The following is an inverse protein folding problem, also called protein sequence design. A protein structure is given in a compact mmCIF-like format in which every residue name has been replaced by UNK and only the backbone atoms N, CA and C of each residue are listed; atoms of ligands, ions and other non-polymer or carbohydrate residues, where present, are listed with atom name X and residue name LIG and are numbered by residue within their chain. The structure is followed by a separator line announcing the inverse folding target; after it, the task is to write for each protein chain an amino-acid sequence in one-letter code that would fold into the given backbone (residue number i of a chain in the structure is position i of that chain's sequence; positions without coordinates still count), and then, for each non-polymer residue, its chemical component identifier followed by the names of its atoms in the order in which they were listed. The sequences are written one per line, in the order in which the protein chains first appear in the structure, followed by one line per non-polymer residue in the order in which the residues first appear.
data_IF_804702534763
#
_entry.id   IF_804702534763
#
_cell.length_a   1.000
_cell.length_b   1.000
_cell.length_c   1.000
_cell.angle_alpha   90.00
_cell.angle_beta   90.00
_cell.angle_gamma   90.00
#
_symmetry.space_group_name_H-M   'P 1'
#
loop_
_entity.id
_entity.type
_entity.pdbx_description
1 polymer ?
#
# COMPACT_ATOMS: atom_id res chain seq x y z
N UNK A 1 -6.45 17.16 -8.49
CA UNK A 1 -5.33 15.99 -8.56
C UNK A 1 -5.41 15.00 -8.30
N UNK A 2 -5.35 13.67 -9.05
CA UNK A 2 -6.08 12.45 -8.31
C UNK A 2 -4.71 12.08 -6.87
N UNK A 3 -5.41 11.80 -5.90
CA UNK A 3 -4.54 11.38 -4.59
C UNK A 3 -3.70 10.80 -4.70
N UNK A 4 -3.36 9.62 -5.78
CA UNK A 4 -2.46 8.73 -6.22
C UNK A 4 -1.47 9.49 -6.47
N UNK A 5 -1.61 10.68 -7.76
CA UNK A 5 -0.57 11.17 -8.74
C UNK A 5 0.25 11.82 -7.51
N UNK A 6 -0.67 12.69 -6.31
CA UNK A 6 -0.42 13.19 -5.40
C UNK A 6 1.08 12.98 -4.73
N UNK A 7 0.63 11.63 -4.24
CA UNK A 7 1.68 10.91 -3.23
C UNK A 7 2.82 10.62 -3.63
N UNK A 8 2.77 10.26 -5.22
CA UNK A 8 3.89 9.69 -5.99
C UNK A 8 4.42 11.27 -6.41
N UNK A 9 3.83 12.06 -6.44
CA UNK A 9 4.76 13.33 -6.82
C UNK A 9 5.69 14.04 -5.71
N UNK A 10 4.83 13.52 -4.58
CA UNK A 10 5.90 13.78 -3.19
C UNK A 10 6.82 12.85 -2.51
N UNK A 11 6.84 11.96 -3.10
CA UNK A 11 7.66 10.68 -2.66
C UNK A 11 9.04 10.87 -3.91
N UNK A 12 8.60 10.94 -5.08
CA UNK A 12 9.95 10.97 -6.02
C UNK A 12 9.53 11.84 -7.18
N UNK A 13 9.07 13.38 -6.91
CA UNK A 13 8.75 13.88 -7.89
C UNK A 13 7.75 14.05 -9.02
N UNK A 14 7.67 14.92 -9.67
CA UNK A 14 6.56 15.30 -10.62
C UNK A 14 7.15 14.32 -12.33
N UNK A 15 7.97 13.99 -12.46
CA UNK A 15 8.59 13.62 -13.95
C UNK A 15 8.95 12.29 -13.46
N UNK A 16 7.97 11.20 -12.20
CA UNK A 16 8.80 9.77 -12.17
C UNK A 16 8.39 9.08 -13.21
N UNK A 17 9.00 8.28 -13.35
CA UNK A 17 8.49 7.46 -14.82
C UNK A 17 8.32 6.07 -14.43
N UNK A 18 6.69 5.59 -14.06
CA UNK A 18 6.78 3.74 -14.07
C UNK A 18 6.80 2.96 -15.00
N UNK A 19 7.23 2.07 -14.29
CA UNK A 19 7.63 0.61 -15.23
C UNK A 19 6.28 -0.44 -14.61
N UNK A 20 5.75 -0.55 -15.55
CA UNK A 20 4.57 -1.42 -15.42
C UNK A 20 4.91 -2.99 -15.75
N UNK A 21 4.24 -3.65 -14.49
CA UNK A 21 4.40 -5.34 -14.17
C UNK A 21 3.32 -5.71 -14.69
N UNK A 22 2.87 -6.23 -15.43
CA UNK A 22 1.74 -7.15 -15.36
C UNK A 22 2.19 -8.77 -15.10
N UNK A 23 1.98 -9.04 -13.75
CA UNK A 23 2.13 -10.68 -14.00
C UNK A 23 1.21 -11.84 -14.47
N UNK A 24 1.92 -12.56 -15.04
CA UNK A 24 1.15 -13.93 -15.72
C UNK A 24 0.75 -14.80 -14.67
N UNK A 25 1.15 -14.57 -13.31
CA UNK A 25 0.79 -15.38 -12.56
C UNK A 25 1.11 -15.19 -11.08
N UNK A 26 0.35 -15.96 -10.11
CA UNK A 26 0.16 -15.81 -8.60
C UNK A 26 1.74 -16.01 -8.38
N UNK A 27 2.33 -16.64 -8.47
CA UNK A 27 4.10 -16.83 -8.20
C UNK A 27 4.99 -15.89 -8.97
N UNK A 28 4.40 -15.27 -10.11
CA UNK A 28 5.42 -14.45 -10.40
C UNK A 28 5.14 -12.89 -9.71
N UNK A 29 3.53 -12.44 -9.17
CA UNK A 29 3.55 -11.49 -8.65
C UNK A 29 3.98 -11.55 -7.36
N UNK A 30 4.37 -13.05 -6.76
CA UNK A 30 5.31 -12.78 -5.12
C UNK A 30 6.44 -12.56 -6.05
N UNK A 31 7.20 -12.81 -6.50
CA UNK A 31 8.49 -12.15 -7.02
C UNK A 31 8.71 -11.07 -7.25
N UNK A 32 7.76 -10.09 -8.03
CA UNK A 32 7.74 -8.92 -8.54
C UNK A 32 7.18 -8.08 -7.30
N UNK A 33 6.66 -8.59 -6.67
CA UNK A 33 6.55 -7.60 -5.32
C UNK A 33 7.50 -7.71 -4.36
N UNK A 34 8.76 -8.55 -4.84
CA UNK A 34 9.79 -8.04 -3.71
C UNK A 34 10.66 -7.08 -4.85
N UNK A 35 11.20 -5.87 -4.22
CA UNK A 35 12.24 -4.95 -5.46
C UNK A 35 12.78 -4.20 -4.32
N UNK A 36 13.63 -4.91 -3.87
CA UNK A 36 14.99 -4.64 -2.75
C UNK A 36 15.71 -3.32 -3.54
N UNK A 37 16.69 -3.95 -4.98
CA UNK A 37 17.40 -3.43 -5.65
C UNK A 37 16.84 -2.20 -6.40
N UNK A 38 15.32 -1.49 -6.61
CA UNK A 38 14.63 -0.84 -7.47
C UNK A 38 14.83 -1.39 -8.79
N UNK A 39 14.24 -0.51 -9.66
CA UNK A 39 14.66 -0.80 -11.16
C UNK A 39 15.46 -0.23 -11.77
N UNK A 40 16.21 -0.49 -12.98
CA UNK A 40 17.23 0.64 -13.73
C UNK A 40 17.20 2.02 -13.64
N UNK A 41 17.59 2.94 -13.78
CA UNK A 41 17.66 4.35 -14.87
C UNK A 41 16.37 5.43 -13.62
N UNK A 42 16.17 4.99 -12.81
CA UNK A 42 15.32 5.87 -11.60
C UNK A 42 14.24 5.31 -11.56
N UNK A 43 13.62 4.66 -12.21
CA UNK A 43 12.27 3.80 -12.66
C UNK A 43 11.48 2.77 -11.47
N UNK A 44 10.31 3.37 -11.62
CA UNK A 44 9.54 2.60 -10.05
C UNK A 44 8.35 1.39 -10.46
N UNK A 45 8.99 0.45 -10.07
CA UNK A 45 7.87 -0.33 -10.18
C UNK A 45 6.53 -0.36 -9.75
N UNK A 46 6.08 -0.57 -11.30
CA UNK A 46 3.91 -0.70 -10.48
C UNK A 46 3.88 -2.20 -10.87
N UNK A 47 3.32 -2.61 -9.96
CA UNK A 47 2.71 -4.41 -10.19
C UNK A 47 1.15 -4.19 -10.19
N UNK A 48 0.27 -4.38 -11.10
CA UNK A 48 -0.56 -4.43 -11.05
C UNK A 48 -1.43 -6.15 -10.82
N UNK A 49 -2.21 -6.14 -10.07
CA UNK A 49 -2.76 -7.23 -9.33
C UNK A 49 -3.77 -7.04 -9.57
N UNK A 50 -4.72 -8.90 -10.04
CA UNK A 50 -6.12 -8.94 -10.43
C UNK A 50 -6.70 -9.96 -9.75
N UNK A 51 -7.53 -10.34 -10.01
CA UNK A 51 -8.31 -11.97 -10.08
C UNK A 51 -7.63 -13.00 -10.38
N UNK A 52 -6.74 -12.77 -11.25
CA UNK A 52 -6.05 -14.31 -12.09
C UNK A 52 -4.64 -14.41 -10.96
N UNK A 53 -4.24 -13.17 -10.90
CA UNK A 53 -3.00 -13.22 -10.93
C UNK A 53 -2.21 -12.45 -9.43
N UNK A 54 -3.37 -12.15 -8.43
CA UNK A 54 -3.11 -11.74 -7.21
C UNK A 54 -3.17 -12.92 -6.44
N UNK A 55 -1.79 -12.95 -5.53
CA UNK A 55 -1.78 -14.29 -4.86
C UNK A 55 -2.72 -14.49 -3.80
N UNK A 56 -3.30 -15.63 -3.69
CA UNK A 56 -4.13 -16.15 -2.90
C UNK A 56 -3.47 -15.95 -1.46
N UNK A 57 -3.93 -15.25 -0.89
CA UNK A 57 -3.46 -15.86 0.68
C UNK A 57 -4.80 -16.52 1.70
N UNK A 58 -3.61 -18.02 2.05
CA UNK A 58 -4.20 -18.73 2.62
C UNK A 58 -4.89 -17.92 4.33
N UNK A 59 -5.28 -18.85 4.86
CA UNK A 59 -5.59 -18.40 6.46
C UNK A 59 -4.79 -18.50 7.02
N UNK A 60 -4.15 -16.61 7.71
CA UNK A 60 -2.73 -16.54 8.42
C UNK A 60 -1.42 -16.26 7.11
N UNK A 61 -2.08 -16.79 5.97
CA UNK A 61 -0.65 -16.11 4.59
C UNK A 61 -0.49 -14.76 4.72
N UNK A 62 0.64 -13.92 4.46
CA UNK A 62 0.65 -12.89 3.77
C UNK A 62 2.03 -12.78 3.13
N UNK A 63 1.63 -11.81 2.24
CA UNK A 63 2.73 -11.82 0.64
C UNK A 63 3.48 -10.60 0.95
N UNK A 64 4.72 -10.89 1.35
CA UNK A 64 5.72 -9.98 1.71
C UNK A 64 6.16 -8.85 0.52
N UNK A 65 5.86 -7.92 0.45
CA UNK A 65 6.30 -6.43 -0.11
C UNK A 65 7.71 -6.05 0.58
N UNK A 66 8.57 -5.57 -0.30
CA UNK A 66 9.65 -5.43 -0.44
C UNK A 66 10.05 -4.27 -1.34
N UNK A 67 10.26 -2.63 -0.41
CA UNK A 67 10.51 -1.68 -1.60
C UNK A 67 11.91 -1.98 -1.74
N UNK A 68 12.14 -0.87 -2.58
CA UNK A 68 14.00 -0.81 -2.59
C UNK A 68 14.57 0.04 -1.66
N UNK A 69 15.68 0.05 -1.38
CA UNK A 69 16.81 0.37 -0.35
C UNK A 69 16.92 1.48 -0.82
N UNK A 70 16.79 2.40 -2.19
CA UNK A 70 17.35 3.78 -2.35
C UNK A 70 16.15 4.46 -2.09
N UNK A 71 15.00 4.15 -1.40
CA UNK A 71 14.28 5.45 -0.91
C UNK A 71 12.83 5.74 -1.92
N UNK A 72 12.93 5.26 -3.06
CA UNK A 72 11.94 4.90 -4.10
C UNK A 72 10.97 3.83 -3.68
N UNK A 73 9.63 4.42 -3.77
CA UNK A 73 8.46 3.12 -3.74
C UNK A 73 8.52 2.37 -4.53
N UNK A 74 8.04 0.87 -3.73
CA UNK A 74 7.16 0.24 -5.00
C UNK A 74 5.68 0.42 -5.13
N UNK A 75 4.98 0.36 -6.33
CA UNK A 75 3.83 0.69 -6.64
C UNK A 75 2.80 -0.60 -6.36
N UNK A 76 1.67 -0.64 -5.75
CA UNK A 76 0.60 -1.61 -5.98
C UNK A 76 -0.36 -1.35 -6.46
N UNK A 77 -0.76 -1.67 -7.64
CA UNK A 77 -2.25 -1.55 -8.03
C UNK A 77 -2.95 -3.00 -8.06
N UNK A 78 -4.03 -2.69 -7.00
CA UNK A 78 -5.00 -4.00 -6.36
C UNK A 78 -6.09 -3.84 -6.92
N UNK A 79 -6.15 -3.98 -8.58
CA UNK A 79 -7.44 -3.57 -9.12
C UNK A 79 -8.50 -4.58 -8.99
N UNK A 80 -8.26 -5.87 -8.53
CA UNK A 80 -9.11 -7.18 -7.79
C UNK A 80 -8.62 -8.41 -7.09
N UNK A 81 -9.37 -9.00 -6.57
CA UNK A 81 -8.49 -9.94 -5.67
C UNK A 81 -8.56 -9.31 -4.25
N UNK A 82 -7.98 -10.45 -3.28
CA UNK A 82 -8.02 -10.40 -1.71
C UNK A 82 -6.54 -10.38 -1.15
N UNK A 83 -5.60 -9.95 -1.60
CA UNK A 83 -4.02 -10.53 -1.30
C UNK A 83 -4.43 -9.55 -0.14
N UNK A 84 -3.56 -10.59 1.10
CA UNK A 84 -3.13 -10.00 2.24
C UNK A 84 -1.53 -9.58 2.29
N UNK A 85 -1.60 -8.21 1.90
CA UNK A 85 0.13 -7.83 1.73
C UNK A 85 0.34 -7.16 2.94
N UNK A 86 2.18 -7.43 3.34
CA UNK A 86 2.80 -7.17 4.27
C UNK A 86 3.74 -6.61 3.60
N UNK A 87 3.99 -5.33 3.33
CA UNK A 87 5.40 -4.24 4.01
C UNK A 87 6.70 -4.57 4.71
N UNK A 88 7.46 -5.68 4.44
CA UNK A 88 8.67 -5.74 4.91
C UNK A 88 9.59 -5.15 5.49
N UNK A 89 9.80 -4.24 4.33
CA UNK A 89 10.79 -2.90 4.27
C UNK A 89 10.08 -1.88 3.10
N UNK A 90 11.45 -0.38 2.93
CA UNK A 90 10.99 0.16 2.04
C UNK A 90 9.42 0.48 2.02
N UNK A 91 9.60 1.72 1.21
CA UNK A 91 8.37 2.28 0.94
C UNK A 91 6.96 1.57 0.35
N UNK A 92 5.89 1.56 0.11
CA UNK A 92 5.38 0.92 -0.66
C UNK A 92 3.97 1.96 -1.08
N UNK A 93 3.05 1.93 -2.15
CA UNK A 93 1.89 2.60 -2.08
C UNK A 93 1.44 1.93 -2.94
N UNK A 94 0.06 2.07 -2.52
CA UNK A 94 -1.24 0.84 -2.67
C UNK A 94 -2.48 1.21 -2.81
N UNK A 95 -2.63 1.06 -3.94
CA UNK A 95 -3.95 1.54 -4.79
C UNK A 95 -4.86 0.00 -4.74
N UNK A 96 -5.86 0.45 -3.49
CA UNK A 96 -6.54 -0.48 -2.99
C UNK A 96 -7.88 -0.36 -4.26
N UNK A 97 -8.32 -0.82 -5.20
CA UNK A 97 -9.13 -0.47 -6.22
C UNK A 97 -10.57 -1.58 -6.30
N UNK A 98 -9.66 -2.84 -5.52
CA UNK A 98 -10.62 -4.09 -4.99
C UNK A 98 -11.54 -3.98 -4.11
N UNK A 99 -13.43 -3.85 -4.35
CA UNK A 99 -14.01 -3.57 -3.16
C UNK A 99 -14.56 -4.23 -2.17
N UNK A 100 -13.68 -5.60 -2.27
CA UNK A 100 -13.37 -6.87 -1.33
C UNK A 100 -12.34 -6.59 -0.39
N UNK A 101 -12.41 -6.88 0.90
CA UNK A 101 -11.96 -6.24 1.86
C UNK A 101 -10.70 -6.67 1.77
N UNK A 102 -10.24 -5.61 2.20
CA UNK A 102 -8.48 -5.39 1.46
C UNK A 102 -7.74 -5.92 2.94
N UNK A 103 -6.44 -6.75 2.99
CA UNK A 103 -5.81 -5.96 4.34
C UNK A 103 -4.69 -6.10 3.93
N UNK A 104 -3.34 -5.27 4.87
CA UNK A 104 -2.15 -5.06 4.53
C UNK A 104 -1.48 -4.91 6.25
N UNK A 105 -0.66 -5.11 5.88
CA UNK A 105 0.68 -5.12 7.25
C UNK A 105 1.79 -4.34 7.04
N UNK A 106 2.27 -3.12 7.74
CA UNK A 106 3.16 -2.64 7.55
C UNK A 106 4.22 -3.30 8.71
N UNK A 107 5.59 -3.66 8.73
CA UNK A 107 6.44 -4.27 9.57
C UNK A 107 7.70 -2.65 9.86
N UNK A 108 8.17 -3.51 11.17
CA UNK A 108 8.55 -2.46 11.82
C UNK A 108 10.06 -0.97 11.46
N UNK A 109 10.22 -1.44 10.08
CA UNK A 109 11.05 -0.78 9.26
C UNK A 109 10.34 -0.25 7.66
N UNK A 110 9.06 -0.05 8.09
CA UNK A 110 8.70 -0.34 6.30
C UNK A 110 7.48 1.07 7.04
N UNK A 111 7.31 2.00 5.11
CA UNK A 111 6.38 2.33 5.53
C UNK A 111 5.13 2.52 3.97
N UNK A 112 4.17 2.21 4.47
CA UNK A 112 2.81 1.87 3.24
C UNK A 112 1.74 3.43 2.97
N UNK A 113 1.77 3.66 2.12
CA UNK A 113 0.86 4.96 1.63
C UNK A 113 -0.54 3.91 1.13
N UNK A 114 -1.66 3.68 1.35
CA UNK A 114 -2.61 3.08 1.22
C UNK A 114 -3.56 3.76 0.54
N UNK A 115 -4.33 4.40 -0.33
CA UNK A 115 -4.78 4.91 -1.19
C UNK A 115 -6.37 4.07 -1.44
N UNK A 116 -7.30 4.07 -1.03
CA UNK A 116 -8.86 3.02 -1.65
C UNK A 116 -9.66 4.24 -1.60
N UNK A 117 -10.61 3.29 -2.30
CA UNK A 117 -11.59 4.19 -3.09
C UNK A 117 -12.31 4.70 -1.65
N UNK A 118 -13.55 5.61 -2.09
CA UNK A 118 -14.76 6.00 -1.10
C UNK A 118 -15.87 4.40 -1.37
N UNK A 119 -16.11 3.91 0.37
CA UNK A 119 -16.61 2.63 0.60
C UNK A 119 -16.01 1.20 0.33
N UNK A 120 -14.59 1.51 0.29
CA UNK A 120 -14.01 0.48 0.99
C UNK A 120 -13.83 -0.34 2.48
N UNK A 121 -13.40 -1.05 2.61
CA UNK A 121 -13.11 -1.95 3.89
C UNK A 121 -11.42 -2.07 3.98
N UNK A 122 -10.50 -1.46 4.90
CA UNK A 122 -9.51 -2.22 4.93
C UNK A 122 -9.33 -2.23 6.42
N UNK A 123 -8.42 -3.25 6.28
CA UNK A 123 -8.20 -3.82 8.04
C UNK A 123 -6.57 -3.33 7.37
N UNK A 124 -6.10 -2.37 8.94
CA UNK A 124 -4.27 -2.34 8.79
C UNK A 124 -3.89 -2.88 9.94
N UNK A 125 -2.93 -3.69 9.99
CA UNK A 125 -1.78 -3.26 10.96
C UNK A 125 -0.47 -2.68 10.58
N UNK A 126 -0.35 -2.22 11.34
CA UNK A 126 1.17 -0.97 11.63
C UNK A 126 1.75 -1.53 12.72
N UNK A 127 2.85 -2.70 12.41
CA UNK A 127 3.96 -2.74 13.78
C UNK A 127 4.81 -1.67 14.53
N UNK A 128 5.50 -1.71 15.56
CA UNK A 128 6.24 -0.88 16.62
C UNK A 128 7.61 -0.65 15.60
N UNK A 129 7.30 0.93 15.24
CA UNK A 129 8.78 1.32 14.10
C UNK A 129 8.06 1.66 12.78
N UNK A 130 6.96 0.71 12.54
CA UNK A 130 6.65 1.33 11.20
C UNK A 130 5.71 2.34 10.74
N UNK A 131 5.04 2.66 9.57
CA UNK A 131 4.60 3.79 9.32
C UNK A 131 3.61 4.03 8.30
N UNK A 132 2.12 4.00 8.32
CA UNK A 132 1.04 3.73 7.94
C UNK A 132 0.19 4.84 7.22
N UNK A 133 0.36 5.14 6.10
CA UNK A 133 -0.70 6.07 6.31
C UNK A 133 -2.05 5.57 4.80
N UNK A 134 -2.98 5.69 5.94
CA UNK A 134 -4.60 5.64 5.42
C UNK A 134 -5.17 6.63 4.25
N UNK A 135 -5.13 6.50 2.90
CA UNK A 135 -5.52 7.97 2.37
C UNK A 135 -7.17 7.18 1.72
N UNK A 136 -8.12 8.15 1.63
CA UNK A 136 -9.17 7.54 1.79
C UNK A 136 -10.47 8.89 1.86
N UNK A 137 -10.79 8.84 0.51
CA UNK A 137 -11.54 9.89 0.26
C UNK A 137 -13.15 10.14 0.84
N UNK A 138 -13.48 9.26 1.82
CA UNK A 138 -14.69 9.50 2.32
C UNK A 138 -14.61 9.11 3.83
N UNK A 139 -15.40 9.34 4.99
CA UNK A 139 -15.70 9.64 6.22
C UNK A 139 -16.47 8.10 6.31
N UNK A 140 -17.24 7.71 5.25
CA UNK A 140 -17.61 5.88 4.73
C UNK A 140 -17.25 4.82 5.24
N UNK A 141 -15.57 5.21 4.39
CA UNK A 141 -14.84 3.66 4.89
C UNK A 141 -14.55 3.38 6.24
N UNK A 142 -14.74 2.26 5.94
CA UNK A 142 -14.39 1.72 7.56
C UNK A 142 -13.21 1.06 7.58
N UNK A 143 -12.30 1.70 8.12
CA UNK A 143 -10.90 1.82 8.22
C UNK A 143 -10.50 1.04 9.56
N UNK A 144 -10.03 0.24 9.80
CA UNK A 144 -9.62 -0.69 10.88
C UNK A 144 -7.61 -0.68 10.68
N UNK A 145 -7.48 0.71 11.61
CA UNK A 145 -5.95 0.22 11.57
C UNK A 145 -5.52 0.13 13.09
N UNK A 146 -4.66 -1.30 13.35
CA UNK A 146 -4.26 -1.89 14.72
C UNK A 146 -2.65 -1.49 14.64
N UNK A 147 -2.14 -2.47 15.86
CA UNK A 147 -0.73 -2.20 15.70
C UNK A 147 0.28 -0.78 16.36
N UNK A 148 0.96 -0.68 16.83
CA UNK A 148 1.72 0.09 17.53
C UNK A 148 2.51 1.49 16.89
N UNK A 149 2.59 1.01 15.86
CA UNK A 149 3.64 1.95 14.72
C UNK A 149 2.48 3.22 14.10
N UNK A 150 3.41 3.97 14.12
CA UNK A 150 2.72 5.28 13.01
C UNK A 150 1.55 5.45 12.61
N UNK A 151 0.23 5.74 12.64
CA UNK A 151 -0.75 5.69 11.56
C UNK A 151 -1.44 7.17 11.73
N UNK A 152 -1.25 7.77 10.19
CA UNK A 152 -2.18 8.81 9.79
C UNK A 152 -3.29 8.31 8.40
N UNK A 153 -4.46 9.31 9.11
CA UNK A 153 -5.71 8.90 8.14
C UNK A 153 -5.47 10.40 7.18
N UNK A 154 -6.03 10.33 6.19
CA UNK A 154 -5.97 11.68 4.90
C UNK A 154 -7.34 11.59 4.69
N UNK A 155 -7.64 12.39 4.26
CA UNK A 155 -9.24 12.34 3.64
C UNK A 155 -9.54 13.30 2.68
N UNK A 156 -8.32 14.00 2.07
CA UNK A 156 -8.02 13.93 0.71
C UNK A 156 -7.54 15.35 0.54
N UNK A 157 -6.81 15.75 1.51
CA UNK A 157 -6.38 17.40 0.85
C UNK A 157 -4.86 17.20 1.82
N UNK A 158 -3.96 17.92 1.42
CA UNK A 158 -2.64 18.20 1.58
C UNK A 158 -2.45 18.41 3.60
N UNK A 159 -3.77 19.28 4.02
CA UNK A 159 -3.66 19.54 5.64
C UNK A 159 -4.16 18.42 6.49
N UNK A 160 -4.72 17.50 5.80
CA UNK A 160 -5.55 16.27 6.60
C UNK A 160 -4.93 14.72 6.94
N UNK A 161 -3.62 15.19 6.84
CA UNK A 161 -2.56 13.97 7.35
C UNK A 161 -2.96 14.34 8.87
N UNK A 162 -4.14 13.79 9.37
CA UNK A 162 -4.08 13.60 11.46
C UNK A 162 -3.40 12.20 11.60
N UNK A 163 -2.72 12.61 12.43
CA UNK A 163 -2.51 11.33 13.52
C UNK A 163 -3.51 10.51 13.85
N UNK A 164 -3.52 9.09 13.57
CA UNK A 164 -4.84 8.49 13.88
C UNK A 164 -4.74 8.26 15.48
N UNK A 165 -5.92 8.99 16.17
CA UNK A 165 -5.62 8.56 17.67
C UNK A 165 -6.65 7.37 17.72
N UNK A 166 -6.28 6.25 18.16
CA UNK A 166 -7.61 4.98 18.30
C UNK A 166 -9.14 5.51 19.65
N UNK A 167 -9.64 5.49 18.67
CA UNK A 167 -10.71 5.43 19.88
C UNK A 167 -10.68 4.34 21.09
N UNK A 168 -10.51 5.15 21.94
CA UNK A 168 -10.90 4.33 23.35
C UNK A 168 -11.99 4.10 23.71
N UNK A 169 -12.64 2.59 22.96
CA UNK A 169 -13.60 2.64 23.61
C UNK A 169 -13.79 1.97 25.48
N UNK A 170 -14.62 2.53 25.85
CA UNK A 170 -15.00 2.59 27.43
C UNK A 170 -15.45 1.01 27.34
#
# INVERSE_FOLDING_TARGET
THLYERELAALVGAGAVLEEKKPASKTEARRLLKNARGETDGRIRLVKLNYENAPDSEVGERVDVVGPKDGRPIVIDVVSGLPRLKVISGTAIIRMRSNWGNSIDVGPSAEAIVIAPADSKVTAECEEGGKLTLACPSEKNRLRPFGKGETFLATGTDADRNPYERPVYE
#
